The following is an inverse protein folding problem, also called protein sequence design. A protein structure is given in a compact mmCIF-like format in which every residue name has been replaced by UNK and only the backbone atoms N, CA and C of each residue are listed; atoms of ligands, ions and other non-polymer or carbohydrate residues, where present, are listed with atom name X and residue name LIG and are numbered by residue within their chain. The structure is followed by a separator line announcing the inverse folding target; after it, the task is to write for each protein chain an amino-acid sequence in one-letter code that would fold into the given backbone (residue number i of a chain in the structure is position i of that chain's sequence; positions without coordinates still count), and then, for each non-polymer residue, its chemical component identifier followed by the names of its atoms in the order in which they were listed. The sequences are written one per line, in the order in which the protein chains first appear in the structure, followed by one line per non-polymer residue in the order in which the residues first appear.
data_IF_584847042758
#
_entry.id   IF_584847042758
#
_cell.length_a   1.000
_cell.length_b   1.000
_cell.length_c   1.000
_cell.angle_alpha   90.00
_cell.angle_beta   90.00
_cell.angle_gamma   90.00
#
_symmetry.space_group_name_H-M   'P 1'
#
loop_
_entity.id
_entity.type
_entity.pdbx_description
1 polymer ?
#
# COMPACT_ATOMS: atom_id res chain seq x y z
N UNK A 1 13.46 5.59 -3.21
CA UNK A 1 11.64 5.55 -2.97
C UNK A 1 11.13 4.50 -3.61
N UNK A 2 11.47 4.13 -5.20
CA UNK A 2 10.86 3.32 -6.13
C UNK A 2 10.98 1.86 -6.20
N UNK A 3 12.52 1.93 -5.31
CA UNK A 3 12.79 0.37 -5.15
C UNK A 3 12.52 0.03 -3.71
N UNK A 4 12.59 0.80 -2.99
CA UNK A 4 11.74 0.33 -1.65
C UNK A 4 10.64 0.28 -1.92
N UNK A 5 9.57 1.16 -2.40
CA UNK A 5 8.18 0.90 -2.65
C UNK A 5 7.80 -0.52 -3.33
N UNK A 6 9.03 -0.76 -4.72
CA UNK A 6 8.43 -2.19 -4.64
C UNK A 6 9.34 -3.71 -4.15
N UNK A 7 10.15 -2.92 -3.02
CA UNK A 7 9.89 -4.09 -2.28
C UNK A 7 8.92 -4.30 -0.85
N UNK A 8 8.59 -3.41 -1.13
CA UNK A 8 7.69 -3.49 0.61
C UNK A 8 6.48 -3.79 -0.82
N UNK A 9 5.95 -3.46 -1.35
CA UNK A 9 4.45 -4.30 -2.13
C UNK A 9 4.68 -5.59 -2.57
N UNK A 10 6.08 -6.19 -2.98
CA UNK A 10 6.52 -7.97 -3.22
C UNK A 10 5.81 -8.65 -2.14
N UNK A 11 6.64 -7.69 -0.91
CA UNK A 11 6.76 -8.45 0.10
C UNK A 11 5.06 -8.47 0.90
N UNK A 12 4.28 -7.30 0.34
CA UNK A 12 2.85 -7.19 0.66
C UNK A 12 2.12 -8.14 0.48
N UNK A 13 2.37 -8.86 -0.76
CA UNK A 13 1.52 -9.63 -1.79
C UNK A 13 1.81 -10.95 -0.82
N UNK A 14 2.53 -11.17 0.03
CA UNK A 14 2.67 -12.29 0.81
C UNK A 14 2.04 -12.32 2.22
N UNK A 15 1.38 -10.96 2.91
CA UNK A 15 0.91 -11.28 3.66
C UNK A 15 -1.03 -11.03 3.53
N UNK A 16 -1.49 -12.36 3.99
CA UNK A 16 -2.85 -12.71 3.82
C UNK A 16 -3.50 -11.45 4.47
N UNK A 17 -3.96 -10.57 4.91
CA UNK A 17 -4.37 -9.49 5.54
C UNK A 17 -4.29 -8.58 4.57
N UNK A 18 -3.47 -8.47 3.24
CA UNK A 18 -3.72 -7.67 2.54
C UNK A 18 -3.98 -8.52 0.95
N UNK A 19 -5.63 -8.32 0.62
CA UNK A 19 -6.60 -9.03 -0.44
C UNK A 19 -5.62 -8.64 -1.92
N UNK A 20 -5.26 -7.44 -2.05
CA UNK A 20 -4.85 -7.19 -3.32
C UNK A 20 -3.68 -5.65 -3.01
N UNK A 21 -2.63 -5.94 -3.71
CA UNK A 21 -1.60 -4.86 -3.85
C UNK A 21 -1.49 -4.03 -5.25
N UNK A 22 -1.63 -2.74 -5.22
CA UNK A 22 -1.87 -2.01 -6.30
C UNK A 22 -0.38 -1.59 -7.45
N UNK A 23 0.58 -1.26 -6.70
CA UNK A 23 1.54 -0.63 -7.70
C UNK A 23 1.79 -1.33 -9.13
N UNK A 24 1.51 -0.63 -10.22
CA UNK A 24 1.30 -0.92 -11.59
C UNK A 24 2.76 -1.79 -11.97
N UNK A 25 3.94 -1.63 -11.08
CA UNK A 25 4.96 -2.10 -11.24
C UNK A 25 5.42 -4.01 -10.98
N UNK A 26 4.06 -4.13 -10.26
CA UNK A 26 3.55 -5.66 -10.34
C UNK A 26 2.97 -6.71 -11.05
N UNK A 27 2.84 -7.19 -12.03
CA UNK A 27 2.54 -8.29 -12.86
C UNK A 27 0.92 -8.16 -12.48
N UNK A 28 0.43 -8.38 -11.21
CA UNK A 28 -0.70 -8.63 -10.88
C UNK A 28 -1.66 -7.46 -10.50
N UNK A 29 -0.51 -6.57 -10.73
CA UNK A 29 -1.24 -5.36 -10.20
C UNK A 29 -2.66 -4.87 -11.47
N UNK A 30 -3.74 -4.14 -11.49
CA UNK A 30 -3.97 -3.47 -12.34
C UNK A 30 -3.33 -2.26 -13.30
N UNK A 31 -3.01 -2.34 -14.84
CA UNK A 31 -2.40 -1.61 -15.39
C UNK A 31 -1.15 -1.80 -15.59
N UNK A 32 -0.26 -3.15 -14.89
CA UNK A 32 0.35 -2.99 -15.22
C UNK A 32 0.97 -3.18 -16.58
N UNK A 33 0.23 -3.70 -17.18
CA UNK A 33 0.59 -3.58 -19.40
C UNK A 33 0.86 -2.73 -19.93
N UNK A 34 0.19 -1.60 -19.13
CA UNK A 34 0.58 0.32 -20.12
C UNK A 34 1.57 0.36 -19.36
N UNK A 35 1.94 0.38 -17.66
CA UNK A 35 3.24 0.56 -16.66
C UNK A 35 4.49 0.13 -17.45
N UNK A 36 4.35 -1.26 -17.60
CA UNK A 36 5.30 -2.09 -18.38
C UNK A 36 5.87 -1.40 -19.94
N UNK A 37 4.51 -0.86 -20.66
CA UNK A 37 4.93 -0.39 -21.87
C UNK A 37 5.52 1.04 -21.97
N UNK A 38 5.14 2.21 -20.84
CA UNK A 38 5.61 3.25 -21.04
C UNK A 38 7.10 3.38 -19.86
N UNK A 39 7.18 2.57 -19.20
CA UNK A 39 8.16 3.05 -17.89
C UNK A 39 8.98 1.82 -17.38
N UNK A 40 8.55 0.70 -18.06
CA UNK A 40 9.45 -0.35 -17.64
C UNK A 40 10.26 -0.86 -18.40
N UNK A 41 11.35 0.20 -19.10
CA UNK A 41 12.55 -0.15 -19.77
C UNK A 41 13.20 -1.26 -18.90
N UNK A 42 14.69 -1.35 -18.71
CA UNK A 42 15.46 -2.19 -18.59
C UNK A 42 15.54 -2.49 -16.99
N UNK A 43 15.60 -1.64 -16.29
CA UNK A 43 15.13 -1.22 -14.50
C UNK A 43 13.84 -1.00 -14.86
N UNK A 44 13.16 -0.13 -15.33
CA UNK A 44 11.50 0.30 -14.70
C UNK A 44 11.63 1.44 -14.31
N UNK A 45 10.50 2.11 -13.99
CA UNK A 45 10.61 3.07 -12.85
C UNK A 45 9.25 3.47 -12.50
N UNK A 46 9.42 3.39 -11.09
CA UNK A 46 7.56 3.69 -10.53
C UNK A 46 7.46 4.81 -9.73
N UNK A 47 6.42 4.88 -9.03
CA UNK A 47 6.25 6.24 -8.19
C UNK A 47 7.00 5.27 -6.42
N UNK A 48 7.39 6.22 -5.74
CA UNK A 48 7.53 5.49 -4.54
C UNK A 48 6.44 5.90 -3.53
N UNK A 49 5.10 5.33 -3.73
CA UNK A 49 4.06 4.54 -3.07
C UNK A 49 3.48 3.86 -3.68
N UNK A 50 2.82 3.26 -3.15
CA UNK A 50 1.86 1.88 -3.24
C UNK A 50 0.32 1.89 -2.49
N UNK A 51 -0.70 1.79 -2.71
CA UNK A 51 -1.71 0.92 -2.37
C UNK A 51 -2.54 -0.26 -2.07
N UNK A 52 -2.90 -0.53 -1.25
CA UNK A 52 -3.27 -2.14 -0.53
C UNK A 52 -4.57 -2.12 -0.68
N UNK A 53 -5.51 -3.15 -0.74
CA UNK A 53 -6.88 -3.26 -0.33
C UNK A 53 -6.96 -4.39 1.33
N UNK A 54 -6.97 -3.82 2.43
CA UNK A 54 -7.12 -4.68 3.59
C UNK A 54 -8.18 -5.71 3.42
N UNK A 55 -8.75 -6.69 3.17
CA UNK A 55 -9.34 -7.84 3.38
C UNK A 55 -11.12 -6.93 4.08
N UNK A 56 -11.98 -7.26 3.27
CA UNK A 56 -13.10 -6.42 3.97
C UNK A 56 -13.71 -7.40 5.08
N UNK A 57 -13.02 -8.17 5.83
CA UNK A 57 -13.57 -8.65 7.19
C UNK A 57 -13.05 -8.10 8.53
N UNK A 58 -11.84 -6.63 8.04
CA UNK A 58 -11.89 -6.36 8.83
C UNK A 58 -12.51 -4.63 9.08
N UNK A 59 -13.12 -4.40 10.62
CA UNK A 59 -13.96 -2.77 10.66
C UNK A 59 -12.91 -2.18 10.32
N UNK A 60 -13.52 -0.86 10.51
CA UNK A 60 -12.72 0.59 9.97
C UNK A 60 -12.33 0.76 11.40
N UNK A 61 -12.84 0.27 12.20
CA UNK A 61 -12.28 0.54 13.68
C UNK A 61 -10.62 -0.33 13.80
N UNK A 62 -10.69 -1.56 12.95
CA UNK A 62 -9.15 -2.51 13.09
C UNK A 62 -8.53 -1.48 11.91
N UNK A 63 -9.07 -1.46 11.02
CA UNK A 63 -8.29 -0.94 10.00
C UNK A 63 -7.56 0.61 10.75
N UNK A 64 -8.20 1.50 11.43
CA UNK A 64 -7.75 2.44 12.29
C UNK A 64 -6.83 2.36 13.15
N UNK A 65 -6.78 1.13 13.78
CA UNK A 65 -5.96 0.53 14.69
C UNK A 65 -4.89 0.26 14.58
N UNK A 66 -5.03 -0.63 12.95
CA UNK A 66 -3.78 -0.96 12.30
C UNK A 66 -2.49 0.10 12.25
N UNK A 67 -3.80 1.38 11.48
CA UNK A 67 -2.85 2.47 11.64
C UNK A 67 -2.12 2.88 12.31
N UNK A 68 -2.77 3.36 13.22
CA UNK A 68 -2.05 3.57 14.89
C UNK A 68 -1.13 2.80 15.05
N UNK A 69 -1.01 1.31 15.05
CA UNK A 69 0.09 0.58 15.28
C UNK A 69 1.59 1.07 14.57
N UNK A 70 1.12 1.57 13.37
CA UNK A 70 2.76 1.71 12.91
C UNK A 70 3.35 2.88 13.55
N UNK A 71 4.83 2.60 13.54
CA UNK A 71 5.93 3.54 14.43
C UNK A 71 6.49 4.83 13.48
N UNK A 72 6.77 4.21 12.27
CA UNK A 72 7.44 5.23 11.72
C UNK A 72 6.49 6.00 10.15
N UNK A 73 6.11 4.62 10.29
CA UNK A 73 4.67 5.48 8.99
C UNK A 73 3.86 6.33 10.22
N UNK A 74 3.99 7.65 9.57
CA UNK A 74 2.81 8.38 10.33
C UNK A 74 1.47 8.99 8.96
N UNK A 75 0.34 9.27 10.01
CA UNK A 75 -0.76 9.30 9.27
C UNK A 75 -0.89 10.71 8.28
N UNK A 76 -0.86 11.00 7.15
CA UNK A 76 -0.88 11.79 5.95
C UNK A 76 -0.82 11.31 4.49
N UNK A 77 -1.98 12.87 3.94
CA UNK A 77 -2.27 12.88 2.72
C UNK A 77 -1.19 13.32 2.04
N UNK A 78 -0.24 13.76 2.08
CA UNK A 78 0.99 14.27 1.16
C UNK A 78 1.78 12.92 0.73
N UNK A 79 2.48 12.92 0.25
CA UNK A 79 3.62 11.95 -0.25
C UNK A 79 5.11 12.53 -0.93
N UNK A 80 5.61 12.17 -1.22
CA UNK A 80 7.58 12.45 -2.12
C UNK A 80 7.94 13.00 -0.43
N UNK A 81 8.09 13.16 0.70
CA UNK A 81 8.82 13.77 1.86
C UNK A 81 9.77 12.59 2.20
N UNK A 82 10.40 12.86 3.56
CA UNK A 82 11.21 12.32 3.86
C UNK A 82 11.01 11.46 4.57
N UNK A 83 9.36 11.28 5.57
CA UNK A 83 8.94 10.65 6.00
C UNK A 83 7.61 9.98 5.74
N UNK A 84 7.53 8.41 6.09
CA UNK A 84 6.76 7.48 5.60
C UNK A 84 5.48 7.89 5.79
N UNK A 85 4.41 7.84 5.13
CA UNK A 85 3.22 8.82 5.53
C UNK A 85 1.82 7.18 4.94
N UNK A 86 1.16 7.24 5.81
CA UNK A 86 0.16 6.00 5.59
C UNK A 86 -1.23 6.80 5.59
N UNK A 87 -2.16 6.51 4.81
CA UNK A 87 -3.53 6.98 5.09
C UNK A 87 -4.29 5.92 4.26
N UNK A 88 -5.72 5.45 5.23
CA UNK A 88 -6.72 4.68 4.98
C UNK A 88 -7.90 5.59 4.40
N UNK A 89 -8.40 5.12 3.12
CA UNK A 89 -9.65 5.78 1.85
C UNK A 89 -10.60 4.80 2.49
N UNK A 90 -11.94 5.22 2.82
CA UNK A 90 -13.33 4.69 2.77
C UNK A 90 -13.96 4.76 1.20
N UNK A 91 -13.42 4.42 0.00
CA UNK A 91 -13.73 4.61 -1.26
C UNK A 91 -15.16 4.67 -1.75
N UNK A 92 -16.44 4.09 -0.91
CA UNK A 92 -17.20 3.75 -1.04
C UNK A 92 -18.20 5.32 -0.64
N UNK A 93 -17.16 5.97 0.63
CA UNK A 93 -18.03 7.17 0.70
C UNK A 93 -17.68 8.40 -0.03
N UNK A 94 -16.19 8.26 -0.97
CA UNK A 94 -15.58 8.83 -1.75
C UNK A 94 -15.66 8.89 -3.17
N UNK A 95 -16.72 7.63 -3.94
CA UNK A 95 -17.03 7.58 -5.20
C UNK A 95 -18.42 6.76 -4.95
N UNK A 96 -19.26 6.98 -6.36
CA UNK A 96 -20.21 6.27 -6.42
C UNK A 96 -20.09 5.00 -7.17
N UNK A 97 -20.10 3.97 -6.28
CA UNK A 97 -19.78 2.31 -6.21
C UNK A 97 -18.20 2.19 -5.92
N UNK A 98 -17.91 0.57 -5.84
CA UNK A 98 -17.09 0.50 -5.76
C UNK A 98 -16.55 0.33 -7.40
N UNK A 99 -14.90 0.27 -7.17
CA UNK A 99 -14.26 -0.21 -8.52
C UNK A 99 -14.23 -1.66 -9.66
N UNK A 100 -14.58 -1.87 -10.31
CA UNK A 100 -14.86 -2.91 -11.07
C UNK A 100 -13.27 -3.69 -10.37
N UNK A 101 -12.51 -3.14 -11.12
CA UNK A 101 -11.09 -3.67 -10.88
C UNK A 101 -10.12 -3.56 -9.47
N UNK A 102 -11.22 -3.47 -8.69
CA UNK A 102 -10.01 -3.45 -7.16
C UNK A 102 -11.41 -4.56 -6.18
N UNK A 103 -10.83 -5.40 -5.36
CA UNK A 103 -11.38 -6.42 -4.24
C UNK A 103 -11.97 -5.36 -3.18
N UNK A 104 -13.03 -6.13 -2.63
CA UNK A 104 -13.60 -5.11 -1.74
C UNK A 104 -12.88 -5.07 -0.52
N UNK A 105 -12.56 -4.30 0.24
CA UNK A 105 -11.97 -3.84 1.63
C UNK A 105 -11.62 -2.57 1.86
N UNK A 106 -10.95 -1.92 2.54
CA UNK A 106 -10.32 -0.63 2.73
C UNK A 106 -8.82 -0.62 2.17
N UNK A 107 -8.93 0.62 1.06
CA UNK A 107 -7.67 1.09 0.45
C UNK A 107 -6.59 1.30 1.42
N UNK A 108 -6.01 1.33 1.78
CA UNK A 108 -4.75 2.03 2.97
C UNK A 108 -3.34 2.00 1.77
N UNK A 109 -2.87 3.37 1.54
CA UNK A 109 -1.98 3.65 0.61
C UNK A 109 -0.57 4.37 1.40
N UNK A 110 0.67 3.75 0.89
CA UNK A 110 1.24 4.20 1.66
C UNK A 110 2.45 4.63 0.76
N UNK A 111 3.13 5.73 1.61
CA UNK A 111 4.09 6.56 0.75
C UNK A 111 5.16 6.64 1.18
N UNK A 112 6.38 5.87 0.49
CA UNK A 112 8.02 5.78 1.06
C UNK A 112 8.35 6.95 1.17
N UNK A 113 9.53 7.10 2.89
CA UNK A 113 10.38 8.04 2.62
C UNK A 113 11.58 7.66 2.25
N UNK A 114 12.52 8.03 3.57
CA UNK A 114 13.96 8.03 3.20
C UNK A 114 14.52 6.47 4.36
N UNK A 115 13.52 5.79 4.76
CA UNK A 115 13.55 5.36 6.46
C UNK A 115 14.30 4.06 5.43
N UNK A 116 15.24 3.03 6.41
CA UNK A 116 15.47 1.67 5.71
C UNK A 116 14.04 0.90 5.04
N UNK A 117 14.33 0.25 3.83
CA UNK A 117 13.31 -0.64 3.72
C UNK A 117 12.65 -1.52 4.67
N UNK A 118 14.36 -2.43 5.29
CA UNK A 118 13.88 -3.75 6.40
C UNK A 118 13.12 -3.07 7.49
N UNK A 119 13.49 -1.85 8.31
CA UNK A 119 12.51 -1.20 9.08
C UNK A 119 11.10 -1.38 8.52
N UNK A 120 10.94 -0.76 7.25
CA UNK A 120 9.64 -0.21 7.53
C UNK A 120 8.73 -1.26 6.82
N UNK A 121 9.63 -2.61 6.58
CA UNK A 121 9.12 -3.95 6.07
C UNK A 121 8.46 -4.30 8.03
N UNK A 122 9.44 -4.48 9.07
CA UNK A 122 8.86 -4.60 10.44
C UNK A 122 8.45 -3.95 10.73
N UNK A 123 7.80 -2.31 10.47
CA UNK A 123 6.69 -1.65 10.75
C UNK A 123 5.99 -2.20 10.96
N UNK A 124 5.58 -2.23 9.33
CA UNK A 124 3.98 -3.20 8.62
C UNK A 124 3.73 -4.25 9.42
N UNK A 125 5.00 -5.17 9.57
CA UNK A 125 4.51 -6.36 10.30
C UNK A 125 4.17 -6.42 11.53
N UNK A 126 4.68 -5.42 12.08
CA UNK A 126 4.06 -5.47 13.65
C UNK A 126 2.86 -4.93 13.97
N UNK A 127 2.55 -3.93 12.88
CA UNK A 127 1.05 -3.33 13.24
C UNK A 127 0.11 -4.68 12.82
N UNK A 128 0.26 -5.19 11.64
CA UNK A 128 -0.15 -6.23 11.49
C UNK A 128 -0.94 -7.51 12.38
N UNK A 129 0.16 -7.40 13.62
CA UNK A 129 -0.42 -8.33 14.59
C UNK A 129 -1.83 -7.81 15.65
N UNK A 130 -2.58 -6.89 15.45
CA UNK A 130 -3.58 -6.11 15.46
C UNK A 130 -4.93 -6.21 14.85
N UNK A 131 -4.84 -7.03 13.75
CA UNK A 131 -5.52 -7.54 13.16
C UNK A 131 -5.67 -9.17 13.11
N UNK A 132 -4.32 -9.80 13.67
CA UNK A 132 -4.47 -11.35 14.08
C UNK A 132 -4.71 -12.19 15.31
#
# INVERSE_FOLDING_TARGET
RDVAARALAAWAQTQAEFVQVLPPALEESPGHVHWKALCGGAEGSAAGLFSVILDKRFSQTQVDAFCDALQLFRLGYSWAGPVSLVVPYELETMRTGWPVHLLPGTLVRFSIGLEDVVDLQSDIAQALNVLR
#
